data_IF_349061778302
#
_entry.id   IF_349061778302
#
_cell.length_a   1.000
_cell.length_b   1.000
_cell.length_c   1.000
_cell.angle_alpha   90.00
_cell.angle_beta   90.00
_cell.angle_gamma   90.00
#
_symmetry.space_group_name_H-M   'P 1'
#
loop_
_entity.id
_entity.type
_entity.pdbx_description
1 polymer ?
#
# COMPACT_ATOMS: atom_id res chain seq x y z
N UNK A 1 -4.42 6.39 -73.37
CA UNK A 1 -3.23 6.46 -73.94
C UNK A 1 -3.08 8.14 -73.92
N UNK A 2 -1.78 8.87 -74.17
CA UNK A 2 -1.97 10.20 -73.57
C UNK A 2 -1.91 10.12 -72.11
N UNK A 3 -0.69 11.14 -71.33
CA UNK A 3 0.32 12.29 -71.85
C UNK A 3 -0.68 13.47 -71.78
N UNK A 4 0.15 14.77 -71.38
CA UNK A 4 0.95 14.93 -70.17
C UNK A 4 1.01 16.54 -69.80
N UNK A 5 2.03 16.49 -68.73
CA UNK A 5 2.48 17.78 -68.18
C UNK A 5 2.14 19.18 -68.55
N UNK A 6 1.99 20.73 -68.11
CA UNK A 6 2.30 21.28 -66.56
C UNK A 6 2.38 22.58 -66.78
N UNK A 7 3.05 23.59 -65.81
CA UNK A 7 3.31 24.52 -66.07
C UNK A 7 2.71 25.87 -65.51
N UNK A 8 2.51 26.54 -64.11
CA UNK A 8 2.84 27.42 -63.41
C UNK A 8 2.39 28.95 -64.42
N UNK A 9 1.37 29.55 -63.30
CA UNK A 9 1.00 31.11 -63.18
C UNK A 9 0.91 31.46 -61.90
N UNK A 10 0.84 32.83 -61.55
CA UNK A 10 1.17 33.24 -59.94
C UNK A 10 0.53 34.46 -59.25
N UNK A 11 0.20 34.78 -57.80
CA UNK A 11 0.02 36.05 -57.43
C UNK A 11 -1.57 36.84 -57.85
N UNK A 12 -2.56 36.77 -57.09
CA UNK A 12 -2.32 37.95 -56.22
C UNK A 12 -2.95 38.14 -54.93
N UNK A 13 -3.48 38.82 -54.05
CA UNK A 13 -3.46 38.86 -52.30
C UNK A 13 -4.44 39.56 -51.99
N UNK A 14 -5.20 39.28 -51.06
CA UNK A 14 -5.80 40.79 -49.85
C UNK A 14 -7.45 40.56 -49.80
N UNK A 15 -7.94 40.22 -48.54
CA UNK A 15 -7.84 40.17 -47.24
C UNK A 15 -8.84 41.71 -46.84
N UNK A 16 -9.66 41.52 -45.78
CA UNK A 16 -10.20 40.44 -44.96
C UNK A 16 -11.95 40.46 -45.28
N UNK A 17 -12.82 40.44 -44.47
CA UNK A 17 -13.12 40.48 -42.62
C UNK A 17 -14.14 39.77 -42.35
N UNK A 18 -14.49 39.00 -40.77
CA UNK A 18 -15.75 38.89 -40.38
C UNK A 18 -16.09 37.80 -39.83
N UNK A 19 -14.99 37.60 -38.41
CA UNK A 19 -15.16 36.78 -37.72
C UNK A 19 -16.35 35.99 -36.57
N UNK A 20 -16.66 35.10 -36.25
CA UNK A 20 -17.71 34.71 -35.48
C UNK A 20 -17.55 33.03 -35.71
N UNK A 21 -16.53 32.48 -35.11
CA UNK A 21 -16.39 32.33 -33.55
C UNK A 21 -17.47 30.86 -33.02
N UNK A 22 -16.96 29.77 -33.19
CA UNK A 22 -16.76 28.77 -32.31
C UNK A 22 -15.28 27.65 -32.76
N UNK A 23 -14.58 28.36 -32.85
CA UNK A 23 -13.43 27.45 -32.90
C UNK A 23 -13.05 26.84 -31.43
N UNK A 24 -13.47 25.20 -31.47
CA UNK A 24 -13.26 24.77 -29.83
C UNK A 24 -11.28 24.33 -29.98
N UNK A 25 -11.62 25.36 -28.80
CA UNK A 25 -9.87 25.15 -28.22
C UNK A 25 -9.37 23.94 -27.97
N UNK A 26 -9.04 23.18 -29.27
CA UNK A 26 -8.48 22.01 -28.49
C UNK A 26 -7.20 22.08 -28.39
N UNK A 27 -7.06 22.49 -27.09
CA UNK A 27 -5.65 22.14 -26.41
C UNK A 27 -5.22 20.42 -26.57
N UNK A 28 -4.24 20.50 -27.25
CA UNK A 28 -3.30 19.30 -27.28
C UNK A 28 -2.19 19.14 -26.00
N UNK A 29 -3.20 18.59 -25.37
CA UNK A 29 -2.09 18.56 -23.65
C UNK A 29 -1.37 17.53 -23.75
N UNK A 30 0.01 18.39 -24.14
CA UNK A 30 1.20 17.61 -23.78
C UNK A 30 1.46 16.38 -23.19
N UNK A 31 1.01 15.25 -23.10
CA UNK A 31 0.57 14.38 -22.44
C UNK A 31 1.56 13.47 -21.65
N UNK A 32 1.78 13.85 -20.51
CA UNK A 32 3.11 12.84 -20.14
C UNK A 32 2.81 11.78 -19.76
N UNK A 33 3.62 10.76 -20.03
CA UNK A 33 3.00 9.41 -19.38
C UNK A 33 4.42 8.42 -18.52
N UNK A 34 3.88 8.55 -17.78
CA UNK A 34 4.60 7.58 -16.30
C UNK A 34 4.04 6.52 -16.34
N UNK A 35 5.27 5.46 -16.73
CA UNK A 35 5.20 4.03 -16.36
C UNK A 35 5.56 3.60 -14.90
N UNK A 36 4.45 2.74 -14.50
CA UNK A 36 4.32 2.37 -12.67
C UNK A 36 5.52 1.49 -12.67
N UNK A 37 6.13 1.52 -11.29
CA UNK A 37 7.27 1.11 -11.12
C UNK A 37 6.69 -0.05 -9.76
N UNK A 38 7.54 -0.75 -9.85
CA UNK A 38 7.13 -1.91 -9.03
C UNK A 38 7.08 -1.69 -7.00
N UNK A 39 5.92 -0.95 -6.57
CA UNK A 39 5.72 -0.50 -5.17
C UNK A 39 4.76 1.01 -5.24
N UNK A 40 4.69 1.32 -6.38
CA UNK A 40 4.49 2.80 -6.59
C UNK A 40 2.58 2.63 -6.46
N UNK A 41 2.02 3.63 -6.28
CA UNK A 41 0.58 4.44 -6.18
C UNK A 41 0.31 5.49 -6.48
N UNK A 42 -1.28 5.59 -6.50
CA UNK A 42 -1.47 7.02 -7.50
C UNK A 42 -1.03 8.51 -6.44
N UNK A 43 -1.06 8.33 -5.18
CA UNK A 43 -0.34 9.23 -4.10
C UNK A 43 1.03 9.38 -4.47
N UNK A 44 1.89 8.11 -4.63
CA UNK A 44 3.51 8.21 -4.44
C UNK A 44 3.83 9.02 -6.04
N UNK A 45 3.25 8.48 -6.60
CA UNK A 45 3.35 9.33 -8.39
C UNK A 45 2.64 10.79 -8.05
N UNK A 46 1.66 11.30 -7.75
CA UNK A 46 1.58 12.33 -7.18
C UNK A 46 2.44 13.32 -6.35
N UNK A 47 3.19 12.59 -5.65
CA UNK A 47 3.99 13.50 -4.98
C UNK A 47 4.94 13.31 -5.47
N UNK A 48 6.18 12.43 -6.51
CA UNK A 48 6.74 12.81 -7.41
C UNK A 48 6.93 14.08 -8.11
N UNK A 49 5.69 14.71 -8.65
CA UNK A 49 4.81 15.59 -9.27
C UNK A 49 4.79 16.94 -8.36
N UNK A 50 5.34 16.68 -6.63
CA UNK A 50 5.60 17.95 -5.66
C UNK A 50 4.28 18.04 -5.14
N UNK A 51 3.58 17.54 -5.62
CA UNK A 51 2.04 17.47 -4.29
C UNK A 51 1.69 16.07 -4.21
N UNK A 52 1.32 15.30 -2.79
CA UNK A 52 0.92 14.37 -3.08
C UNK A 52 -0.84 14.27 -3.42
N UNK A 53 -1.37 15.25 -2.93
CA UNK A 53 -3.35 15.95 -3.65
C UNK A 53 -3.02 15.34 -5.20
N UNK A 54 -2.17 15.43 -5.78
CA UNK A 54 -2.98 15.37 -7.28
C UNK A 54 -2.93 13.69 -7.32
N UNK A 55 -3.26 12.62 -6.94
CA UNK A 55 -3.50 11.65 -7.03
C UNK A 55 -4.95 11.54 -7.97
N UNK A 56 -5.96 11.86 -7.39
CA UNK A 56 -7.22 12.36 -7.99
C UNK A 56 -7.11 12.46 -9.50
N UNK A 57 -6.37 13.74 -9.80
CA UNK A 57 -6.67 14.16 -11.04
C UNK A 57 -5.89 13.11 -11.78
N UNK A 58 -4.97 12.30 -11.88
CA UNK A 58 -4.40 11.04 -12.21
C UNK A 58 -5.09 10.37 -12.38
N UNK A 59 -5.84 9.64 -11.34
CA UNK A 59 -6.99 8.94 -11.66
C UNK A 59 -8.07 9.37 -12.21
N UNK A 60 -8.31 10.35 -12.47
CA UNK A 60 -9.40 10.83 -13.44
C UNK A 60 -8.98 11.19 -15.25
N UNK A 61 -7.73 11.47 -15.23
CA UNK A 61 -7.20 11.39 -16.69
C UNK A 61 -7.07 10.04 -17.13
N UNK A 62 -7.05 8.73 -16.15
CA UNK A 62 -6.68 7.17 -16.37
C UNK A 62 -8.33 6.28 -16.39
N UNK A 63 -9.14 7.10 -15.92
CA UNK A 63 -10.40 6.03 -15.28
C UNK A 63 -11.09 5.37 -16.36
N UNK A 64 -10.54 5.40 -17.53
CA UNK A 64 -10.62 4.70 -18.98
C UNK A 64 -9.99 2.99 -18.95
N UNK A 65 -8.66 3.39 -18.05
CA UNK A 65 -7.40 2.30 -18.01
C UNK A 65 -7.07 2.02 -17.01
N UNK A 66 -8.00 2.70 -15.40
CA UNK A 66 -7.65 1.84 -14.14
C UNK A 66 -9.17 1.37 -13.72
N UNK A 67 -9.22 0.30 -13.10
CA UNK A 67 -10.47 -0.44 -12.97
C UNK A 67 -11.07 0.16 -11.86
N UNK A 68 -12.07 0.33 -11.15
CA UNK A 68 -13.02 1.24 -10.37
C UNK A 68 -12.29 0.40 -9.10
N UNK A 69 -11.94 -0.77 -8.55
CA UNK A 69 -10.67 -0.66 -7.70
C UNK A 69 -9.40 0.32 -7.03
N UNK A 70 -9.32 0.96 -7.82
CA UNK A 70 -8.40 1.77 -7.93
C UNK A 70 -7.22 1.28 -8.00
N UNK A 71 -6.62 0.04 -8.71
CA UNK A 71 -5.41 -0.96 -8.73
C UNK A 71 -4.68 -0.33 -9.95
N UNK A 72 -3.00 0.00 -10.12
CA UNK A 72 -2.72 0.04 -10.68
C UNK A 72 -1.65 -0.84 -10.90
N UNK A 73 -1.54 -1.51 -12.24
CA UNK A 73 -0.63 -2.49 -12.18
C UNK A 73 1.23 -2.00 -12.54
N UNK A 74 2.27 -2.69 -12.16
CA UNK A 74 3.56 -2.44 -12.72
C UNK A 74 3.61 -2.62 -14.24
N UNK A 75 4.52 -1.74 -15.03
CA UNK A 75 4.44 -1.35 -16.31
C UNK A 75 3.18 -0.96 -17.03
N UNK A 76 2.39 -0.69 -15.97
CA UNK A 76 0.96 0.42 -16.57
C UNK A 76 1.41 1.80 -17.38
N UNK A 77 1.39 2.29 -18.66
CA UNK A 77 1.51 3.74 -18.66
C UNK A 77 0.25 4.60 -18.78
N UNK A 78 0.47 5.63 -17.33
CA UNK A 78 -0.55 6.59 -16.93
C UNK A 78 0.33 7.92 -17.81
N UNK A 79 -0.97 8.49 -17.94
CA UNK A 79 -1.54 9.45 -18.24
C UNK A 79 -0.93 10.96 -17.46
N UNK A 80 -0.01 11.53 -17.05
CA UNK A 80 0.19 13.00 -16.07
C UNK A 80 -1.01 13.97 -17.11
N UNK A 81 -2.05 14.61 -16.56
CA UNK A 81 -2.53 16.01 -17.04
C UNK A 81 -1.09 17.39 -16.86
N UNK A 82 -0.94 17.78 -17.98
CA UNK A 82 -0.14 19.16 -18.03
C UNK A 82 0.03 19.72 -17.12
N UNK A 83 -1.23 19.97 -16.42
CA UNK A 83 -1.68 20.69 -15.22
C UNK A 83 -0.79 20.91 -13.60
N UNK A 84 -0.21 19.48 -13.79
CA UNK A 84 1.08 18.46 -12.81
C UNK A 84 2.33 18.59 -13.19
N UNK A 85 2.26 18.70 -15.00
CA UNK A 85 3.42 18.80 -15.14
C UNK A 85 3.93 20.82 -15.63
N UNK A 86 3.39 21.46 -15.85
CA UNK A 86 3.55 22.57 -15.55
C UNK A 86 4.09 23.34 -14.23
N UNK A 87 3.06 22.58 -13.12
CA UNK A 87 3.55 23.47 -11.75
C UNK A 87 5.17 22.77 -11.61
N UNK A 88 5.50 21.63 -12.23
CA UNK A 88 7.24 21.64 -11.40
C UNK A 88 8.02 22.54 -12.22
N UNK A 89 7.81 22.76 -13.38
CA UNK A 89 8.44 23.51 -14.25
C UNK A 89 9.08 24.85 -13.79
N UNK A 90 7.94 25.62 -13.21
CA UNK A 90 7.28 26.57 -13.14
C UNK A 90 8.31 26.92 -11.48
N UNK A 91 8.38 25.62 -10.47
CA UNK A 91 8.99 25.21 -9.38
C UNK A 91 10.61 25.81 -9.56
N UNK A 92 11.34 25.21 -11.01
CA UNK A 92 12.40 25.45 -11.21
C UNK A 92 12.97 26.76 -11.60
N UNK A 93 12.31 27.56 -12.24
CA UNK A 93 12.56 28.86 -12.35
C UNK A 93 12.72 29.80 -11.36
N UNK A 94 11.68 30.19 -10.41
CA UNK A 94 11.96 31.10 -9.11
C UNK A 94 12.44 30.91 -8.13
N UNK A 95 13.73 29.75 -8.42
CA UNK A 95 14.60 29.81 -7.25
C UNK A 95 16.01 30.32 -7.08
N UNK A 96 16.60 31.00 -8.47
CA UNK A 96 17.55 31.92 -8.22
C UNK A 96 17.67 33.09 -7.44
N UNK A 97 17.13 33.92 -7.63
CA UNK A 97 16.70 35.52 -6.91
C UNK A 97 15.58 35.45 -5.13
N UNK A 98 15.98 34.13 -4.84
CA UNK A 98 14.91 33.85 -3.53
C UNK A 98 16.00 33.90 -2.50
N UNK A 99 17.01 33.86 -2.27
CA UNK A 99 18.50 33.40 -1.48
C UNK A 99 18.47 34.63 -0.41
N UNK A 100 17.03 35.28 -0.17
CA UNK A 100 17.27 36.77 1.09
C UNK A 100 15.92 36.69 1.34
N UNK A 101 15.25 35.33 1.94
CA UNK A 101 13.93 35.55 3.55
C UNK A 101 14.37 34.72 4.81
N UNK A 102 14.93 35.72 5.53
CA UNK A 102 14.89 35.22 6.75
C UNK A 102 14.29 34.61 7.40
N UNK A 103 14.68 33.47 8.37
CA UNK A 103 13.28 32.60 9.38
C UNK A 103 12.72 33.46 10.08
N UNK A 104 11.86 34.25 9.19
CA UNK A 104 10.46 34.60 10.73
C UNK A 104 9.81 32.89 10.99
N UNK A 105 9.97 32.44 12.17
CA UNK A 105 9.08 31.65 13.02
C UNK A 105 8.08 32.76 13.24
N UNK A 106 6.88 31.84 12.58
CA UNK A 106 5.40 32.37 13.27
C UNK A 106 5.40 32.54 14.52
N UNK A 107 4.98 33.93 15.38
CA UNK A 107 4.48 34.15 16.33
C UNK A 107 3.52 33.28 17.22
N UNK A 108 3.68 32.25 17.56
CA UNK A 108 2.75 30.97 17.70
C UNK A 108 1.68 32.15 18.89
N UNK A 109 0.24 31.97 17.95
CA UNK A 109 -0.65 32.57 18.99
C UNK A 109 -1.32 31.67 20.01
N UNK A 110 -1.01 32.26 21.26
CA UNK A 110 -1.84 31.94 22.57
C UNK A 110 -3.07 31.43 22.74
N UNK A 111 -4.11 31.93 21.40
CA UNK A 111 -5.30 31.58 21.38
C UNK A 111 -5.84 30.03 20.49
N UNK A 112 -4.44 29.67 20.12
CA UNK A 112 -4.66 28.18 19.49
C UNK A 112 -4.38 27.18 20.56
N UNK A 113 -2.95 27.56 21.04
CA UNK A 113 -2.52 27.05 22.06
C UNK A 113 -3.44 26.06 23.40
N UNK A 114 -4.09 27.38 23.72
CA UNK A 114 -5.10 27.04 24.89
C UNK A 114 -6.52 25.98 24.05
N UNK A 115 -6.78 26.11 22.42
CA UNK A 115 -8.29 25.43 22.18
C UNK A 115 -7.38 23.62 21.64
N UNK A 116 -6.08 23.88 21.88
CA UNK A 116 -5.74 22.58 21.52
C UNK A 116 -5.32 21.75 22.84
N UNK A 117 -5.15 22.42 23.85
CA UNK A 117 -5.18 21.80 24.82
C UNK A 117 -5.79 21.60 25.57
N UNK A 118 -7.20 22.35 25.05
CA UNK A 118 -8.32 21.82 25.87
C UNK A 118 -8.76 20.76 25.14
N UNK A 119 -8.99 20.64 24.22
CA UNK A 119 -9.29 19.50 23.25
C UNK A 119 -8.65 18.18 23.93
N UNK A 120 -7.07 18.31 24.12
CA UNK A 120 -6.41 17.33 24.82
C UNK A 120 -7.06 16.85 25.89
N UNK A 121 -7.24 17.46 27.22
CA UNK A 121 -7.94 17.36 28.21
C UNK A 121 -9.47 16.71 28.05
N UNK A 122 -10.10 16.98 27.20
CA UNK A 122 -11.61 16.49 26.39
C UNK A 122 -11.59 15.34 26.06
N UNK A 123 -10.37 14.88 25.09
CA UNK A 123 -10.08 13.86 24.93
C UNK A 123 -9.76 12.93 25.50
N UNK A 124 -8.81 13.13 26.13
CA UNK A 124 -8.35 12.62 27.71
C UNK A 124 -9.34 11.68 28.25
N UNK A 125 -10.43 12.72 28.87
CA UNK A 125 -11.43 12.40 30.14
C UNK A 125 -12.43 11.37 29.07
N UNK A 126 -12.68 11.67 27.92
CA UNK A 126 -13.47 10.93 27.37
C UNK A 126 -12.69 9.45 27.19
N UNK A 127 -11.72 9.21 26.73
CA UNK A 127 -10.60 8.10 26.36
C UNK A 127 -10.98 7.21 27.69
N UNK A 128 -10.54 8.01 29.05
CA UNK A 128 -10.53 7.13 30.28
C UNK A 128 -11.88 6.50 30.23
N UNK A 129 -13.21 6.77 30.04
CA UNK A 129 -14.42 7.31 30.45
C UNK A 129 -14.51 5.97 29.41
N UNK A 130 -14.28 5.69 28.28
CA UNK A 130 -14.17 4.15 27.41
C UNK A 130 -13.47 3.30 28.13
N UNK A 131 -12.75 3.52 28.44
CA UNK A 131 -11.76 2.38 29.10
C UNK A 131 -12.20 1.58 30.39
N UNK A 132 -13.02 2.60 31.01
CA UNK A 132 -13.42 2.27 32.45
C UNK A 132 -14.77 1.24 31.77
N UNK A 133 -15.90 1.42 30.85
CA UNK A 133 -17.19 0.75 30.52
C UNK A 133 -16.54 -0.16 30.22
N UNK A 134 -15.42 -0.73 29.28
CA UNK A 134 -15.01 -1.53 28.57
C UNK A 134 -14.34 -2.64 29.67
N UNK A 135 -13.85 -2.20 30.64
CA UNK A 135 -13.43 -2.91 32.16
C UNK A 135 -14.40 -3.53 32.87
N UNK A 136 -15.70 -2.77 33.39
CA UNK A 136 -17.11 -3.15 33.63
C UNK A 136 -17.44 -4.33 33.11
N UNK A 137 -17.89 -4.16 31.51
CA UNK A 137 -18.50 -4.63 31.09
C UNK A 137 -17.92 -6.40 31.12
N UNK A 138 -16.34 -6.60 31.05
CA UNK A 138 -15.90 -7.67 31.36
C UNK A 138 -15.86 -8.57 31.91
N UNK A 139 -16.69 -7.68 33.65
CA UNK A 139 -16.52 -8.71 34.67
C UNK A 139 -18.19 -9.09 34.71
N UNK A 140 -18.89 -8.86 34.01
CA UNK A 140 -20.63 -9.15 34.08
C UNK A 140 -20.59 -10.60 32.56
N UNK A 141 -19.93 -10.44 32.21
CA UNK A 141 -19.77 -11.64 31.36
C UNK A 141 -19.35 -13.04 31.35
N UNK A 142 -18.55 -12.75 33.08
CA UNK A 142 -17.72 -13.86 33.42
C UNK A 142 -18.61 -15.02 34.29
N UNK A 143 -19.60 -14.42 34.52
CA UNK A 143 -21.30 -15.21 35.72
C UNK A 143 -21.74 -16.07 34.89
N UNK A 144 -21.81 -16.46 33.81
CA UNK A 144 -22.86 -17.11 33.21
C UNK A 144 -22.50 -18.22 32.50
N UNK A 145 -21.07 -18.94 32.51
CA UNK A 145 -20.85 -19.79 31.48
C UNK A 145 -19.52 -20.71 32.58
N UNK A 146 -20.51 -21.62 33.57
CA UNK A 146 -19.73 -22.03 34.23
C UNK A 146 -20.37 -23.76 34.02
N UNK A 147 -20.89 -23.80 32.88
CA UNK A 147 -21.09 -25.21 32.52
C UNK A 147 -19.65 -26.32 31.88
N UNK A 148 -19.10 -27.48 32.11
CA UNK A 148 -17.63 -27.72 31.35
C UNK A 148 -16.73 -27.44 31.58
N UNK A 149 -15.67 -27.52 31.78
CA UNK A 149 -14.46 -26.88 32.07
C UNK A 149 -13.40 -27.12 30.68
N UNK A 150 -13.34 -26.22 29.62
CA UNK A 150 -12.51 -26.42 28.41
C UNK A 150 -11.51 -25.32 29.32
N UNK A 151 -10.51 -25.71 29.91
CA UNK A 151 -9.18 -25.32 30.31
C UNK A 151 -8.87 -24.15 28.97
N UNK A 152 -8.41 -22.75 29.31
CA UNK A 152 -8.17 -21.96 28.17
C UNK A 152 -6.79 -22.53 27.41
N UNK A 153 -6.89 -23.27 26.93
CA UNK A 153 -6.15 -23.84 25.93
C UNK A 153 -6.09 -22.55 24.65
N UNK A 154 -4.47 -22.06 25.08
CA UNK A 154 -4.19 -20.54 23.97
C UNK A 154 -3.93 -21.55 22.40
N UNK A 155 -4.95 -21.49 21.53
CA UNK A 155 -5.07 -22.25 19.79
C UNK A 155 -3.76 -21.28 19.65
N UNK A 156 -3.38 -22.63 18.22
CA UNK A 156 -2.07 -22.37 18.43
C UNK A 156 -1.95 -20.84 17.59
N UNK A 157 -0.74 -20.32 17.81
CA UNK A 157 -0.07 -18.85 18.15
C UNK A 157 0.98 -18.64 16.46
N UNK A 158 0.71 -17.62 16.32
CA UNK A 158 2.06 -17.31 15.06
C UNK A 158 2.67 -15.93 15.74
N UNK A 159 4.06 -16.42 15.71
CA UNK A 159 4.79 -15.20 15.74
C UNK A 159 5.86 -14.64 14.89
N UNK A 160 5.78 -13.33 14.80
CA UNK A 160 6.75 -12.45 13.80
C UNK A 160 8.25 -12.30 14.32
N UNK A 161 8.93 -12.79 13.74
CA UNK A 161 10.22 -12.41 13.67
C UNK A 161 10.78 -12.17 12.86
N UNK A 162 10.31 -11.56 12.04
CA UNK A 162 10.91 -10.64 10.58
C UNK A 162 10.79 -9.39 10.65
N UNK A 163 12.16 -8.87 9.97
CA UNK A 163 12.94 -7.38 10.49
C UNK A 163 13.18 -6.34 8.93
N UNK A 164 12.83 -7.22 7.73
CA UNK A 164 13.06 -6.40 6.44
C UNK A 164 11.32 -6.52 6.14
N UNK A 165 11.78 -5.11 5.19
CA UNK A 165 10.14 -5.36 3.93
C UNK A 165 9.55 -6.24 3.73
N UNK A 166 10.74 -7.31 3.24
CA UNK A 166 10.31 -8.70 2.54
C UNK A 166 9.66 -9.69 3.25
N UNK A 167 10.49 -9.86 4.58
CA UNK A 167 9.84 -10.47 5.45
C UNK A 167 8.63 -10.19 6.13
N UNK A 168 8.45 -8.83 6.36
CA UNK A 168 6.88 -8.04 7.29
C UNK A 168 5.99 -8.53 5.86
N UNK A 169 6.37 -8.17 4.55
CA UNK A 169 5.09 -8.52 3.37
C UNK A 169 5.15 -9.64 3.65
N UNK A 170 5.79 -10.81 3.61
CA UNK A 170 5.92 -12.41 3.34
C UNK A 170 4.80 -12.80 4.67
N UNK A 171 5.20 -12.19 5.95
CA UNK A 171 4.37 -12.48 7.35
C UNK A 171 3.25 -12.12 6.98
N UNK A 172 2.66 -10.97 6.20
CA UNK A 172 1.17 -10.10 6.20
C UNK A 172 0.23 -11.15 5.25
N UNK A 173 1.21 -11.65 4.50
CA UNK A 173 0.75 -12.60 3.13
C UNK A 173 0.58 -13.74 4.14
N UNK A 174 1.02 -14.69 4.68
CA UNK A 174 1.13 -15.56 5.43
C UNK A 174 -0.45 -15.97 5.99
N UNK A 175 -0.08 -14.63 7.40
CA UNK A 175 -1.38 -14.48 8.03
C UNK A 175 -2.65 -14.30 7.87
N UNK A 176 -2.67 -13.74 6.56
CA UNK A 176 -3.79 -13.48 5.79
C UNK A 176 -4.69 -14.36 5.34
N UNK A 177 -3.72 -15.75 4.68
CA UNK A 177 -3.81 -16.63 4.38
C UNK A 177 -3.83 -18.12 5.79
N UNK A 178 -3.62 -17.79 6.99
CA UNK A 178 -3.53 -18.66 7.72
C UNK A 178 -4.86 -18.98 8.14
N UNK A 179 -5.45 -20.29 7.99
CA UNK A 179 -6.15 -20.73 9.36
C UNK A 179 -6.08 -22.32 9.73
N UNK A 180 -6.11 -22.18 11.40
CA UNK A 180 -5.89 -23.40 11.98
C UNK A 180 -6.33 -24.41 11.85
N UNK A 181 -5.96 -26.01 11.44
CA UNK A 181 -6.43 -27.22 11.11
C UNK A 181 -7.66 -27.79 12.28
N UNK A 182 -9.30 -27.76 12.05
CA UNK A 182 -10.13 -28.29 13.09
C UNK A 182 -9.64 -28.97 13.74
N UNK A 183 -9.04 -29.09 15.47
CA UNK A 183 -8.31 -30.10 16.24
C UNK A 183 -7.18 -30.23 16.02
N UNK A 184 -6.39 -28.84 15.39
CA UNK A 184 -5.04 -29.56 15.54
C UNK A 184 -4.95 -28.93 17.07
N UNK A 185 -4.26 -29.37 18.03
CA UNK A 185 -3.24 -29.04 19.25
C UNK A 185 -3.19 -27.55 19.38
N UNK A 186 -2.73 -26.93 20.53
CA UNK A 186 -1.73 -25.79 20.61
C UNK A 186 -0.39 -26.45 19.99
N UNK A 187 0.07 -24.95 19.59
CA UNK A 187 1.04 -25.24 18.51
C UNK A 187 1.89 -23.77 18.56
N UNK A 188 3.02 -23.70 18.13
CA UNK A 188 3.58 -22.19 17.79
C UNK A 188 4.45 -22.32 16.28
N UNK A 189 3.96 -21.37 15.59
CA UNK A 189 4.65 -21.30 14.40
C UNK A 189 5.36 -19.69 14.14
N UNK A 190 7.01 -20.12 14.57
CA UNK A 190 7.20 -18.66 14.51
C UNK A 190 8.17 -18.92 12.85
N UNK A 191 7.78 -17.62 12.53
CA UNK A 191 7.94 -17.11 10.98
C UNK A 191 9.31 -15.91 11.26
N UNK A 192 10.49 -16.60 10.79
CA UNK A 192 11.82 -15.94 11.30
C UNK A 192 12.76 -15.76 10.20
N UNK A 193 13.45 -14.34 10.12
CA UNK A 193 14.37 -14.02 9.16
C UNK A 193 15.55 -13.72 9.07
N UNK A 194 16.68 -14.33 8.47
CA UNK A 194 17.85 -14.12 8.40
C UNK A 194 18.34 -13.33 7.17
N UNK A 195 18.70 -11.76 7.66
CA UNK A 195 19.44 -11.12 6.20
C UNK A 195 20.64 -12.11 5.90
N UNK A 196 20.64 -11.76 4.76
CA UNK A 196 21.74 -12.42 4.46
C UNK A 196 22.85 -11.66 2.87
N UNK A 197 23.79 -10.78 3.27
CA UNK A 197 24.78 -10.16 2.53
C UNK A 197 24.23 -10.91 0.80
N UNK A 198 24.50 -9.83 -0.12
CA UNK A 198 24.81 -10.02 -1.45
C UNK A 198 23.16 -10.60 -1.91
N UNK A 199 22.74 -11.32 -1.47
CA UNK A 199 21.36 -12.03 -1.93
C UNK A 199 20.17 -11.92 -1.34
N UNK A 200 19.69 -10.51 -0.42
CA UNK A 200 18.52 -10.48 0.18
C UNK A 200 18.59 -11.41 1.16
N UNK A 201 16.96 -12.36 1.74
CA UNK A 201 16.98 -12.23 2.59
C UNK A 201 16.16 -13.77 2.85
N UNK A 202 16.42 -14.50 3.61
CA UNK A 202 15.85 -15.96 3.79
C UNK A 202 14.97 -16.52 5.34
N UNK A 203 13.75 -16.28 4.69
CA UNK A 203 12.72 -17.14 5.21
C UNK A 203 12.73 -18.14 5.98
N UNK A 204 12.49 -18.42 7.39
CA UNK A 204 12.18 -19.92 7.84
C UNK A 204 11.37 -19.98 8.73
N UNK A 205 10.33 -21.07 8.63
CA UNK A 205 9.19 -21.05 9.47
C UNK A 205 9.55 -22.27 10.06
N UNK A 206 9.48 -22.36 11.32
CA UNK A 206 9.32 -23.66 12.43
C UNK A 206 7.84 -23.79 13.06
N UNK A 207 7.82 -24.89 12.92
CA UNK A 207 6.53 -25.01 14.25
C UNK A 207 7.09 -25.73 15.53
N UNK A 208 6.71 -25.30 16.57
CA UNK A 208 7.17 -25.94 17.92
C UNK A 208 9.04 -26.26 17.72
N UNK A 209 9.45 -25.48 17.12
CA UNK A 209 10.93 -25.66 17.49
C UNK A 209 11.43 -26.16 16.08
N UNK A 210 10.42 -26.82 15.52
CA UNK A 210 11.01 -27.83 14.19
C UNK A 210 10.76 -27.03 13.12
N UNK A 211 12.13 -26.75 12.20
CA UNK A 211 12.19 -26.32 10.97
C UNK A 211 11.53 -26.50 9.88
N UNK A 212 10.38 -26.64 9.54
CA UNK A 212 9.30 -27.31 8.43
C UNK A 212 9.31 -26.37 6.85
N UNK A 213 9.63 -25.39 6.82
CA UNK A 213 9.66 -24.71 5.96
C UNK A 213 11.12 -23.67 5.66
N UNK A 214 11.70 -23.60 4.62
CA UNK A 214 12.76 -22.64 4.45
C UNK A 214 13.00 -21.84 2.89
N UNK A 215 12.80 -20.70 2.63
CA UNK A 215 13.14 -20.14 1.45
C UNK A 215 14.26 -18.71 1.49
N UNK A 216 14.27 -18.33 0.21
CA UNK A 216 15.45 -17.12 -0.01
C UNK A 216 14.17 -16.42 -0.61
N UNK A 217 13.82 -15.02 -0.49
CA UNK A 217 12.80 -14.30 -0.87
C UNK A 217 13.36 -13.50 -1.35
N UNK A 218 12.76 -12.44 -2.62
CA UNK A 218 13.09 -11.41 -3.61
C UNK A 218 12.21 -10.64 -3.25
N UNK A 219 12.69 -9.34 -4.14
CA UNK A 219 12.31 -8.09 -3.61
C UNK A 219 10.70 -8.42 -4.76
N UNK A 220 10.46 -9.26 -5.57
CA UNK A 220 9.13 -9.51 -6.64
C UNK A 220 8.60 -9.60 -6.12
N UNK A 221 7.01 -8.61 -5.61
CA UNK A 221 5.75 -8.81 -4.50
C UNK A 221 5.04 -10.44 -4.99
N UNK A 222 4.79 -10.72 -6.24
CA UNK A 222 4.53 -11.74 -6.52
C UNK A 222 4.99 -13.25 -6.58
N UNK A 223 6.51 -12.63 -6.54
CA UNK A 223 7.31 -14.19 -5.85
C UNK A 223 7.25 -14.41 -4.18
N UNK A 224 6.90 -13.51 -3.72
CA UNK A 224 6.90 -13.49 -2.22
C UNK A 224 5.02 -14.19 -1.89
N UNK A 225 3.98 -13.53 -2.67
CA UNK A 225 2.94 -14.28 -2.46
C UNK A 225 2.51 -15.73 -2.83
N UNK A 226 3.07 -16.21 -3.91
CA UNK A 226 3.23 -17.51 -4.10
C UNK A 226 4.23 -17.76 -3.38
N UNK A 227 5.48 -17.89 -2.85
CA UNK A 227 5.67 -18.61 -1.71
C UNK A 227 5.18 -18.59 -0.33
N UNK A 228 4.76 -17.54 0.10
CA UNK A 228 3.63 -17.17 1.19
C UNK A 228 2.59 -18.30 1.55
N UNK A 229 1.65 -18.20 0.48
CA UNK A 229 0.88 -19.46 0.29
C UNK A 229 1.04 -20.87 -0.30
N UNK A 230 2.14 -21.07 -0.70
CA UNK A 230 2.96 -22.51 -0.76
C UNK A 230 3.57 -23.20 0.87
N UNK A 231 4.01 -22.31 1.79
CA UNK A 231 4.58 -21.98 2.87
C UNK A 231 2.89 -22.34 3.73
N UNK A 232 2.24 -21.83 3.74
CA UNK A 232 0.57 -22.10 4.28
C UNK A 232 0.42 -23.69 3.99
N UNK A 233 0.45 -23.67 3.27
CA UNK A 233 0.27 -25.06 2.77
C UNK A 233 1.28 -26.44 3.06
N UNK A 234 2.14 -25.95 3.33
CA UNK A 234 3.15 -26.36 4.03
C UNK A 234 2.52 -26.96 5.52
N UNK A 235 2.81 -25.99 6.33
CA UNK A 235 2.24 -25.58 7.43
C UNK A 235 1.55 -26.46 8.39
N UNK A 236 0.49 -26.20 7.13
CA UNK A 236 -1.34 -27.27 7.33
C UNK A 236 -0.75 -28.88 7.35
N UNK A 237 -0.48 -29.30 6.21
CA UNK A 237 0.30 -30.31 6.12
C UNK A 237 1.02 -31.46 7.26
N UNK A 238 1.97 -30.04 7.75
CA UNK A 238 2.54 -30.68 8.93
C UNK A 238 1.68 -30.83 10.25
N UNK A 239 0.91 -30.27 10.32
CA UNK A 239 0.29 -29.81 11.70
C UNK A 239 -0.72 -30.77 11.77
N UNK A 240 -1.57 -31.54 10.20
CA UNK A 240 -1.77 -32.46 10.81
C UNK A 240 -1.35 -34.23 10.26
N UNK A 241 0.07 -34.54 10.03
CA UNK A 241 0.79 -35.39 10.02
C UNK A 241 1.42 -35.51 11.78
N UNK A 242 1.56 -34.37 12.34
CA UNK A 242 1.96 -34.67 13.81
C UNK A 242 0.91 -34.36 14.86
N UNK A 243 -0.36 -34.58 14.18
CA UNK A 243 -1.71 -35.35 14.76
C UNK A 243 -1.61 -36.39 15.20
N UNK A 244 -1.64 -37.17 13.77
CA UNK A 244 -1.77 -38.67 13.47
C UNK A 244 -0.71 -39.04 14.68
N UNK A 245 0.65 -38.77 14.12
CA UNK A 245 1.58 -39.23 15.21
C UNK A 245 1.05 -39.15 16.54
N UNK A 246 0.63 -38.60 17.53
CA UNK A 246 0.48 -37.70 18.69
C UNK A 246 -0.38 -39.12 19.30
N UNK A 247 -1.62 -38.72 18.29
CA UNK A 247 -2.61 -39.97 18.60
C UNK A 247 -2.59 -41.83 18.29
N UNK A 248 -2.02 -41.47 17.97
CA UNK A 248 -1.23 -43.43 18.09
C UNK A 248 -0.23 -43.56 19.15
N UNK A 249 0.60 -42.38 19.84
CA UNK A 249 1.34 -42.58 20.78
C UNK A 249 0.06 -42.96 22.22
N UNK A 250 -0.60 -41.88 22.14
CA UNK A 250 -1.99 -41.86 23.47
C UNK A 250 -2.84 -43.32 23.36
N UNK A 251 -2.63 -44.35 21.96
CA UNK A 251 -3.35 -45.40 22.20
C UNK A 251 -3.16 -46.74 23.22
N UNK A 252 -1.97 -46.60 23.99
CA UNK A 252 -0.80 -48.12 24.14
C UNK A 252 -1.17 -47.45 26.03
#
# INVERSE_FOLDING_TARGET
MGLRYSIIVSLFSIIACGSTLYAQDQKDTGSYRYTVNAGDNLKSIAEDFGNSGYWKKIYEANANKIDASHIIYTGQTLTIPDEIVSNRDSSVVENSDSLKNTRRIPAENKSQKNRADKKLSEFREAFEKVVAQEQQAEVHQKKASSDRGSTISINGMVLDETRSKMGIDFYNIFYRHWESPPGAGNFMITISEQPTPSRGTMITISIDNEKVFQNRLQPKYAYTEKVARYAVGVCYRTLLRQRSTSNSLSGY
#
